data_IF_535784103327
#
_entry.id   IF_535784103327
#
_cell.length_a   1.000
_cell.length_b   1.000
_cell.length_c   1.000
_cell.angle_alpha   90.00
_cell.angle_beta   90.00
_cell.angle_gamma   90.00
#
_symmetry.space_group_name_H-M   'P 1'
#
loop_
_entity.id
_entity.type
_entity.pdbx_description
1 polymer ?
#
# COMPACT_ATOMS: atom_id res chain seq x y z
N UNK A 1 -27.87 31.73 23.40
CA UNK A 1 -27.25 31.13 22.06
C UNK A 1 -26.16 30.26 22.77
N UNK A 2 -26.69 28.91 22.86
CA UNK A 2 -25.63 27.92 23.15
C UNK A 2 -25.13 26.68 21.64
N UNK A 3 -23.57 27.56 21.78
CA UNK A 3 -22.66 27.34 20.56
C UNK A 3 -22.34 25.74 21.08
N UNK A 4 -22.63 24.66 20.45
CA UNK A 4 -22.37 23.49 20.63
C UNK A 4 -20.85 23.05 19.93
N UNK A 5 -19.84 23.49 20.46
CA UNK A 5 -18.66 22.98 19.51
C UNK A 5 -18.81 21.50 19.33
N UNK A 6 -19.12 21.22 18.35
CA UNK A 6 -19.37 19.97 17.84
C UNK A 6 -17.49 19.35 18.11
N UNK A 7 -17.22 18.09 18.61
CA UNK A 7 -16.36 17.26 18.24
C UNK A 7 -15.78 17.59 16.77
N UNK A 8 -14.72 17.75 16.31
CA UNK A 8 -13.92 17.35 15.26
C UNK A 8 -13.11 16.20 15.35
N UNK A 9 -14.09 14.93 15.28
CA UNK A 9 -13.72 13.87 14.59
C UNK A 9 -13.10 14.22 13.31
N UNK A 10 -11.78 13.87 12.48
CA UNK A 10 -11.92 13.68 11.25
C UNK A 10 -12.39 12.95 10.72
N UNK A 11 -13.17 13.22 9.36
CA UNK A 11 -13.87 12.25 8.60
C UNK A 11 -13.42 11.46 8.54
N UNK A 12 -15.07 10.34 7.60
CA UNK A 12 -14.14 8.95 7.81
C UNK A 12 -13.93 8.86 6.44
N UNK A 13 -13.25 7.72 5.82
CA UNK A 13 -12.86 7.64 4.12
C UNK A 13 -14.18 7.66 3.19
N UNK A 14 -14.16 8.55 2.59
CA UNK A 14 -15.38 8.95 1.59
C UNK A 14 -15.36 6.75 0.84
N UNK A 15 -16.58 6.44 0.80
CA UNK A 15 -16.37 5.24 -0.22
C UNK A 15 -15.40 5.17 -1.18
N UNK A 16 -15.48 6.40 -2.15
CA UNK A 16 -14.44 6.09 -2.95
C UNK A 16 -12.80 6.06 -2.59
N UNK A 17 -12.27 6.93 -1.57
CA UNK A 17 -10.89 6.71 -0.45
C UNK A 17 -11.04 5.48 -0.41
N UNK A 18 -11.98 4.78 0.21
CA UNK A 18 -11.89 3.19 0.76
C UNK A 18 -11.32 2.39 -0.82
N UNK A 19 -12.26 2.76 -1.60
CA UNK A 19 -11.83 1.41 -3.13
C UNK A 19 -10.71 1.83 -3.36
N UNK A 20 -9.79 3.07 -3.51
CA UNK A 20 -8.79 3.60 -3.94
C UNK A 20 -7.34 2.98 -3.08
N UNK A 21 -7.42 2.94 -1.33
CA UNK A 21 -6.75 2.34 -0.55
C UNK A 21 -6.43 0.90 -0.76
N UNK A 22 -8.04 -0.07 -0.94
CA UNK A 22 -8.01 -1.35 -1.06
C UNK A 22 -6.85 -1.59 -2.67
N UNK A 23 -7.09 -0.90 -3.15
CA UNK A 23 -6.58 -1.18 -4.33
C UNK A 23 -5.24 -0.93 -4.34
N UNK A 24 -4.69 -0.56 -3.74
CA UNK A 24 -3.46 -0.16 -3.58
C UNK A 24 -2.48 -0.89 -2.65
N UNK A 25 -3.32 -1.52 -1.70
CA UNK A 25 -3.34 -2.86 -0.86
C UNK A 25 -3.18 -3.84 -1.87
N UNK A 26 -3.81 -4.42 -2.66
CA UNK A 26 -3.97 -5.22 -3.24
C UNK A 26 -2.87 -5.19 -4.76
N UNK A 27 -2.48 -3.87 -5.18
CA UNK A 27 -1.48 -3.98 -6.22
C UNK A 27 -0.48 -4.28 -5.10
N UNK A 28 0.34 -3.88 -3.96
CA UNK A 28 0.95 -3.83 -3.08
C UNK A 28 1.81 -5.25 -2.74
N UNK A 29 0.13 -6.20 -2.63
CA UNK A 29 0.31 -7.65 -2.01
C UNK A 29 0.50 -8.51 -3.36
N UNK A 30 -0.15 -7.54 -4.48
CA UNK A 30 0.07 -8.79 -5.98
C UNK A 30 2.11 -8.40 -6.42
N UNK A 31 2.45 -7.54 -5.99
CA UNK A 31 3.94 -7.07 -6.23
C UNK A 31 4.94 -8.28 -5.37
N UNK A 32 4.09 -8.29 -4.14
CA UNK A 32 4.89 -9.43 -2.93
C UNK A 32 5.18 -10.81 -3.90
N UNK A 33 3.44 -11.20 -4.24
CA UNK A 33 3.66 -12.62 -4.85
C UNK A 33 4.23 -12.57 -6.17
N UNK A 34 4.51 -11.74 -6.86
CA UNK A 34 4.75 -11.95 -8.19
C UNK A 34 6.40 -12.13 -7.69
N UNK A 35 6.97 -11.17 -6.83
CA UNK A 35 8.65 -11.08 -6.08
C UNK A 35 8.48 -12.66 -5.46
N UNK A 36 7.64 -13.30 -4.94
CA UNK A 36 7.75 -14.56 -4.23
C UNK A 36 7.77 -15.35 -5.28
N UNK A 37 7.24 -15.66 -6.58
CA UNK A 37 7.19 -16.27 -7.85
C UNK A 37 8.78 -16.46 -8.10
N UNK A 38 9.77 -15.01 -7.85
CA UNK A 38 10.95 -15.36 -8.74
C UNK A 38 11.97 -15.44 -7.58
N UNK A 39 11.91 -16.07 -6.32
CA UNK A 39 12.53 -16.47 -5.26
C UNK A 39 11.89 -15.93 -3.98
N UNK A 40 12.16 -16.45 -3.00
CA UNK A 40 11.90 -16.22 -1.45
C UNK A 40 13.19 -14.95 -0.82
N UNK A 41 14.40 -14.72 -1.71
CA UNK A 41 14.98 -13.06 -1.28
C UNK A 41 14.38 -12.17 -1.65
N UNK A 42 13.91 -12.20 -3.10
CA UNK A 42 12.52 -11.13 -3.94
C UNK A 42 11.59 -10.72 -3.21
N UNK A 43 11.30 -12.04 -2.91
CA UNK A 43 10.02 -11.88 -1.41
C UNK A 43 9.96 -11.18 -0.72
N UNK A 44 11.21 -11.18 0.28
CA UNK A 44 11.38 -10.46 1.44
C UNK A 44 12.16 -9.25 1.01
N UNK A 45 12.71 -8.99 -0.02
CA UNK A 45 12.96 -7.61 -0.05
C UNK A 45 11.81 -7.15 -1.03
N UNK A 46 11.14 -7.68 -1.39
CA UNK A 46 9.68 -6.92 -1.75
C UNK A 46 8.43 -6.37 0.02
N UNK A 47 8.56 -7.47 0.73
CA UNK A 47 7.97 -7.04 1.45
C UNK A 47 8.84 -5.87 2.49
N UNK A 48 9.83 -5.62 3.06
CA UNK A 48 10.48 -4.49 3.70
C UNK A 48 10.28 -3.45 2.71
N UNK A 49 10.23 -3.14 1.16
CA UNK A 49 10.17 -2.15 0.21
C UNK A 49 8.91 -1.53 0.04
N UNK A 50 7.84 -2.87 0.87
CA UNK A 50 6.38 -2.16 0.65
C UNK A 50 5.74 -1.75 2.26
N UNK A 51 6.53 -2.31 2.99
CA UNK A 51 6.97 -1.93 4.36
C UNK A 51 7.43 -0.38 4.76
N UNK A 52 8.34 -0.11 3.79
CA UNK A 52 9.20 1.36 4.03
C UNK A 52 8.20 1.96 3.48
N UNK A 53 7.58 1.81 2.05
CA UNK A 53 6.92 2.77 1.50
C UNK A 53 5.47 3.10 2.65
N UNK A 54 5.15 2.19 3.18
CA UNK A 54 3.61 2.42 3.85
C UNK A 54 3.92 3.32 5.12
N UNK A 55 5.10 2.91 5.49
CA UNK A 55 5.48 3.79 6.85
C UNK A 55 5.52 5.02 6.75
N UNK A 56 6.18 5.60 5.45
CA UNK A 56 6.66 6.61 4.86
C UNK A 56 8.45 6.89 5.27
N UNK A 57 8.83 5.53 4.94
CA UNK A 57 10.02 5.91 5.43
C UNK A 57 11.06 5.81 3.50
N UNK A 58 10.37 6.24 3.38
CA UNK A 58 10.78 6.19 1.53
C UNK A 58 9.12 6.89 0.57
N UNK A 59 9.69 7.73 -0.64
CA UNK A 59 9.15 8.30 -1.33
C UNK A 59 8.31 7.35 -2.57
N UNK A 60 7.49 7.55 -3.58
CA UNK A 60 6.99 6.66 -4.28
C UNK A 60 8.15 6.54 -5.83
N UNK A 61 8.84 7.74 -5.80
CA UNK A 61 10.38 7.25 -6.75
C UNK A 61 10.77 6.64 -6.59
N UNK A 62 11.78 6.54 -5.20
CA UNK A 62 12.55 5.95 -4.68
C UNK A 62 12.19 4.15 -4.63
N UNK A 63 10.87 4.00 -4.10
CA UNK A 63 10.21 2.55 -4.18
C UNK A 63 10.60 2.45 -5.58
N UNK A 64 10.09 2.97 -6.29
CA UNK A 64 9.98 2.52 -8.02
C UNK A 64 11.43 1.77 -8.48
N UNK A 65 12.05 2.66 -7.83
CA UNK A 65 13.84 2.54 -8.56
C UNK A 65 14.29 1.15 -8.12
N UNK A 66 13.90 1.22 -6.41
CA UNK A 66 14.58 -0.16 -5.69
C UNK A 66 13.10 -1.37 -6.13
N UNK A 67 11.96 -1.23 -6.43
CA UNK A 67 11.51 -2.16 -6.93
C UNK A 67 11.26 -2.44 -8.64
N UNK A 68 12.18 -1.71 -9.20
CA UNK A 68 13.12 -1.85 -10.81
C UNK A 68 14.14 -3.07 -10.16
N UNK A 69 14.87 -3.08 -9.60
CA UNK A 69 15.94 -3.70 -8.96
C UNK A 69 15.81 -5.06 -8.81
N UNK A 70 14.36 -5.24 -8.20
CA UNK A 70 13.55 -6.66 -8.00
C UNK A 70 13.09 -7.32 -8.41
N UNK A 71 12.34 -7.07 -9.19
CA UNK A 71 11.21 -7.24 -10.42
C UNK A 71 11.64 -7.08 -11.49
N UNK A 72 12.78 -6.38 -12.10
CA UNK A 72 12.95 -6.09 -13.39
C UNK A 72 12.18 -5.07 -13.51
N UNK A 73 12.71 -4.81 -15.19
CA UNK A 73 11.53 -3.32 -15.76
C UNK A 73 10.02 -3.77 -15.89
N UNK A 74 9.10 -2.64 -15.80
CA UNK A 74 7.58 -3.07 -16.19
C UNK A 74 6.99 -2.25 -16.73
N UNK A 75 6.35 -2.85 -18.27
CA UNK A 75 5.97 -1.95 -19.18
C UNK A 75 4.83 -0.87 -17.81
N UNK A 76 4.32 -1.18 -17.23
CA UNK A 76 3.39 -0.80 -16.83
C UNK A 76 3.72 -0.01 -14.95
N UNK A 77 5.15 0.37 -15.06
CA UNK A 77 5.67 1.33 -13.80
C UNK A 77 5.15 2.54 -13.90
N UNK A 78 4.48 2.92 -14.94
CA UNK A 78 4.24 4.51 -14.70
C UNK A 78 2.45 4.78 -13.94
N UNK A 79 2.04 3.59 -14.64
CA UNK A 79 0.52 3.49 -13.94
C UNK A 79 0.93 3.46 -12.64
N UNK A 80 1.89 2.46 -12.35
CA UNK A 80 1.79 1.97 -10.72
C UNK A 80 2.21 3.28 -9.97
N UNK A 81 3.28 3.99 -10.81
CA UNK A 81 3.79 5.33 -9.72
C UNK A 81 2.43 6.32 -9.56
N UNK A 82 1.60 6.81 -10.50
CA UNK A 82 0.44 7.45 -10.88
C UNK A 82 -0.44 7.27 -9.52
N UNK A 83 -0.89 5.62 -9.91
CA UNK A 83 -1.77 4.72 -8.84
C UNK A 83 -1.01 5.26 -7.07
N UNK A 84 0.00 4.84 -7.00
CA UNK A 84 0.60 4.78 -5.61
C UNK A 84 1.01 6.22 -4.89
N UNK A 85 1.08 7.29 -6.09
CA UNK A 85 1.52 8.78 -5.41
C UNK A 85 -0.84 9.05 -5.26
N UNK A 86 -1.35 8.80 -5.86
CA UNK A 86 -2.63 9.53 -5.51
C UNK A 86 -3.50 8.53 -4.41
N UNK A 87 -3.28 7.10 -4.18
CA UNK A 87 -3.66 6.69 -2.79
C UNK A 87 -3.34 6.42 -1.61
N UNK A 88 -1.50 6.46 -1.33
CA UNK A 88 -0.57 6.31 -0.72
C UNK A 88 -0.79 7.29 0.20
N UNK A 89 -0.96 8.24 0.41
CA UNK A 89 -1.03 9.44 1.34
C UNK A 89 -2.05 9.42 1.97
N UNK A 90 -3.46 8.69 1.82
CA UNK A 90 -4.80 8.00 2.09
C UNK A 90 -4.27 6.92 2.83
N UNK A 91 -3.81 5.72 2.54
CA UNK A 91 -3.44 4.89 3.02
C UNK A 91 -2.44 4.94 4.08
N UNK A 92 -1.24 6.22 4.46
CA UNK A 92 -0.62 6.40 5.03
C UNK A 92 -1.46 6.83 6.89
N UNK A 93 -2.40 7.91 5.82
CA UNK A 93 -3.24 8.37 7.01
C UNK A 93 -4.31 7.84 7.69
N UNK A 94 -4.61 6.62 7.27
CA UNK A 94 -5.62 5.54 7.95
C UNK A 94 -4.80 4.21 8.66
N UNK A 95 -3.49 4.50 8.42
CA UNK A 95 -2.78 3.44 8.96
C UNK A 95 -1.99 3.94 10.57
N UNK A 96 -1.75 5.80 10.45
CA UNK A 96 -1.30 6.00 11.37
C UNK A 96 -2.44 6.84 12.14
N UNK A 97 -3.69 6.74 12.10
CA UNK A 97 -4.55 6.89 12.41
C UNK A 97 -5.04 5.61 13.21
N UNK A 98 -4.67 4.40 12.89
CA UNK A 98 -5.48 3.16 13.36
C UNK A 98 -5.93 2.80 13.02
N UNK A 99 -7.60 3.42 12.06
CA UNK A 99 -8.43 3.16 11.25
C UNK A 99 -8.25 1.91 10.54
N UNK A 100 -6.95 1.67 10.11
CA UNK A 100 -6.87 0.71 8.91
C UNK A 100 -5.28 0.07 9.70
N UNK A 101 -5.34 -1.29 9.85
CA UNK A 101 -4.58 -2.32 9.99
C UNK A 101 -3.88 -2.41 8.61
N UNK A 102 -2.57 -2.46 8.17
CA UNK A 102 -1.81 -2.96 7.50
C UNK A 102 -2.24 -4.27 6.87
N UNK A 103 -2.19 -5.29 7.52
CA UNK A 103 -2.61 -6.52 7.64
C UNK A 103 -4.28 -6.58 6.81
N UNK A 104 -5.10 -5.89 6.87
CA UNK A 104 -6.68 -5.90 5.91
C UNK A 104 -6.53 -5.29 4.92
N UNK A 105 -5.66 -4.79 4.25
CA UNK A 105 -4.81 -4.48 3.47
C UNK A 105 -3.83 -5.28 2.48
N UNK A 106 -3.19 -5.97 3.17
CA UNK A 106 -1.89 -6.56 2.40
C UNK A 106 -2.07 -8.05 3.28
N UNK A 107 -1.96 -9.10 2.80
CA UNK A 107 -1.80 -10.41 3.51
C UNK A 107 -0.79 -10.68 3.04
N UNK A 108 0.32 -10.70 4.34
CA UNK A 108 1.66 -11.38 4.24
C UNK A 108 1.97 -12.57 3.98
N UNK A 109 0.58 -13.65 4.12
CA UNK A 109 0.73 -14.91 4.07
C UNK A 109 0.95 -15.58 3.12
N UNK A 110 1.20 -16.85 2.87
CA UNK A 110 1.19 -17.73 1.67
C UNK A 110 -0.35 -17.57 0.88
N UNK A 111 -0.60 -18.00 -0.09
CA UNK A 111 -1.66 -17.45 -0.69
C UNK A 111 -2.06 -18.59 -0.81
N UNK A 112 -3.69 -18.37 -0.19
CA UNK A 112 -4.65 -19.90 -0.07
C UNK A 112 -4.49 -20.84 -1.38
N UNK A 113 -3.62 -21.80 -1.50
CA UNK A 113 -3.75 -22.37 -2.47
C UNK A 113 -5.15 -22.93 -2.76
N UNK A 114 -6.16 -22.31 -3.49
CA UNK A 114 -7.57 -23.51 -4.35
C UNK A 114 -7.05 -25.06 -4.21
N UNK A 115 -8.00 -24.65 -3.28
CA UNK A 115 -7.87 -26.57 -3.82
C UNK A 115 -9.20 -26.57 -5.06
#
# INVERSE_FOLDING_TARGET
MKILLQPMTPPALTQRQFIEVHKLGRLLDLMIRTAAKQGSTKEENMKALVLNLVHSEMSVSEFTVKYKEILGPNENQLVLLEFCESALPILRTEIRSDRLKLADVITFGPVPRKQ
#
